data_IF_386096797016
#
_entry.id   IF_386096797016
#
_cell.length_a   1.000
_cell.length_b   1.000
_cell.length_c   1.000
_cell.angle_alpha   90.00
_cell.angle_beta   90.00
_cell.angle_gamma   90.00
#
_symmetry.space_group_name_H-M   'P 1'
#
loop_
_entity.id
_entity.type
_entity.pdbx_description
1 polymer ?
#
# COMPACT_ATOMS: atom_id res chain seq x y z
N UNK A 1 23.70 -17.33 44.80
CA UNK A 1 24.40 -17.61 43.98
C UNK A 1 24.44 -16.79 42.72
N UNK A 2 24.90 -15.40 42.46
CA UNK A 2 25.06 -14.63 41.68
C UNK A 2 25.82 -14.78 40.72
N UNK A 3 25.38 -14.91 39.41
CA UNK A 3 25.52 -14.53 37.94
C UNK A 3 26.28 -13.44 37.79
N UNK A 4 27.81 -13.03 38.17
CA UNK A 4 27.99 -11.71 36.89
C UNK A 4 28.23 -12.08 35.79
N UNK A 5 27.52 -11.78 34.72
CA UNK A 5 28.11 -11.94 32.97
C UNK A 5 29.17 -10.94 33.15
N UNK A 6 30.07 -11.84 32.58
CA UNK A 6 30.95 -11.42 32.07
C UNK A 6 30.66 -10.14 30.93
N UNK A 7 32.03 -8.99 31.04
CA UNK A 7 31.63 -8.22 30.00
C UNK A 7 31.78 -8.69 28.86
N UNK A 8 32.05 -8.39 27.30
CA UNK A 8 32.49 -8.74 26.30
C UNK A 8 34.02 -8.24 26.22
N UNK A 9 34.76 -9.09 25.80
CA UNK A 9 36.22 -8.52 25.54
C UNK A 9 35.87 -7.29 24.56
N UNK A 10 36.31 -6.16 24.67
CA UNK A 10 36.45 -4.97 23.79
C UNK A 10 38.32 -4.77 23.47
N UNK A 11 38.26 -4.79 22.10
CA UNK A 11 39.69 -4.27 21.47
C UNK A 11 39.81 -2.45 21.43
N UNK A 12 40.58 -1.96 22.17
CA UNK A 12 40.80 -0.54 21.99
C UNK A 12 41.84 -0.21 20.59
N UNK A 13 41.82 0.14 19.70
CA UNK A 13 42.43 1.05 18.84
C UNK A 13 42.70 1.87 18.42
N UNK A 14 44.19 2.26 19.11
CA UNK A 14 43.96 4.10 19.31
C UNK A 14 44.10 4.80 17.76
N UNK A 15 43.59 5.78 17.21
CA UNK A 15 44.36 6.57 16.18
C UNK A 15 45.15 7.38 16.39
N UNK A 16 46.23 6.81 15.62
CA UNK A 16 47.65 7.36 15.43
C UNK A 16 47.59 8.79 15.08
N UNK A 17 46.74 9.14 14.02
CA UNK A 17 46.62 10.35 13.21
C UNK A 17 45.06 10.43 13.35
N UNK A 18 45.04 11.91 14.01
CA UNK A 18 43.91 12.31 13.83
C UNK A 18 43.57 13.54 12.94
N UNK A 19 42.48 13.30 11.95
CA UNK A 19 42.53 14.18 10.64
C UNK A 19 41.16 15.13 11.13
N UNK A 20 40.98 15.21 12.45
CA UNK A 20 39.76 15.96 13.16
C UNK A 20 38.59 15.78 13.01
N UNK A 21 37.86 14.46 12.16
CA UNK A 21 36.62 14.30 12.29
C UNK A 21 36.87 12.84 11.52
N UNK A 22 35.98 12.19 12.10
CA UNK A 22 36.11 10.49 11.93
C UNK A 22 34.70 10.20 11.18
N UNK A 23 35.08 9.91 9.96
CA UNK A 23 33.96 9.61 8.91
C UNK A 23 33.73 7.55 9.15
N UNK A 24 32.71 7.34 9.79
CA UNK A 24 31.79 6.40 10.16
C UNK A 24 31.38 5.91 9.06
N UNK A 25 31.73 4.76 8.30
CA UNK A 25 30.92 4.46 6.73
C UNK A 25 29.42 3.36 7.18
N UNK A 26 28.06 3.97 7.40
CA UNK A 26 27.13 3.13 7.97
C UNK A 26 26.39 2.17 6.35
N UNK A 27 26.79 2.73 5.27
CA UNK A 27 26.20 2.15 4.31
C UNK A 27 26.01 2.61 2.93
N UNK A 28 25.38 2.34 1.79
CA UNK A 28 25.20 2.70 1.25
C UNK A 28 23.68 3.60 0.73
N UNK A 29 23.77 4.75 -0.36
CA UNK A 29 22.55 5.57 -0.85
C UNK A 29 22.67 5.73 -1.99
N UNK A 30 21.02 5.39 -2.57
CA UNK A 30 20.79 6.25 -3.98
C UNK A 30 20.20 7.64 -3.80
N UNK A 31 19.96 8.57 -4.69
CA UNK A 31 18.95 9.75 -4.88
C UNK A 31 17.80 9.35 -5.72
N UNK A 32 16.63 9.99 -5.31
CA UNK A 32 15.81 10.00 -6.39
C UNK A 32 14.95 12.12 -6.57
N UNK A 33 14.48 11.82 -7.40
CA UNK A 33 13.76 13.13 -7.62
C UNK A 33 12.69 13.31 -8.58
N UNK A 34 12.30 11.82 -8.99
CA UNK A 34 10.93 11.55 -10.01
C UNK A 34 10.59 10.07 -9.02
N UNK A 35 9.64 10.03 -9.74
CA UNK A 35 8.55 8.49 -8.88
C UNK A 35 8.06 7.85 -10.27
N UNK A 36 8.26 6.80 -10.00
CA UNK A 36 6.80 5.62 -10.79
C UNK A 36 5.85 6.33 -10.67
N UNK A 37 4.39 6.15 -10.97
CA UNK A 37 3.13 5.67 -10.30
C UNK A 37 2.52 4.44 -10.96
N UNK A 38 2.24 3.61 -10.03
CA UNK A 38 1.12 2.42 -10.07
C UNK A 38 0.01 2.46 -9.61
N UNK A 39 -0.88 2.99 -10.61
CA UNK A 39 -2.53 2.95 -9.99
C UNK A 39 -3.17 1.60 -10.07
N UNK A 40 -4.09 1.47 -9.09
CA UNK A 40 -4.78 0.15 -8.97
C UNK A 40 -6.08 0.80 -8.80
N UNK A 41 -7.44 0.29 -8.99
CA UNK A 41 -8.55 1.31 -8.18
C UNK A 41 -9.65 -0.64 -8.13
N UNK A 42 -10.86 -0.02 -7.56
CA UNK A 42 -11.54 -1.07 -7.29
C UNK A 42 -13.33 -0.64 -7.16
N UNK A 43 -13.86 -0.68 -8.09
CA UNK A 43 -15.57 -0.26 -7.97
C UNK A 43 -16.26 -1.25 -7.44
N UNK A 44 -16.68 -0.11 -6.64
CA UNK A 44 -17.98 -0.50 -5.87
C UNK A 44 -19.15 -0.75 -6.23
N UNK A 45 -19.11 -0.64 -7.49
CA UNK A 45 -20.81 -0.74 -8.80
C UNK A 45 -21.65 -2.13 -8.27
N UNK A 46 -20.78 -3.14 -8.57
CA UNK A 46 -20.79 -4.38 -8.31
C UNK A 46 -21.33 -4.72 -6.92
N UNK A 47 -20.70 -4.18 -6.04
CA UNK A 47 -21.09 -4.43 -4.38
C UNK A 47 -22.22 -4.49 -4.05
N UNK A 48 -22.63 -2.93 -4.20
CA UNK A 48 -23.81 -2.56 -4.53
C UNK A 48 -25.17 -3.07 -4.92
N UNK A 49 -24.79 -3.52 -5.92
CA UNK A 49 -25.73 -4.44 -7.16
C UNK A 49 -26.20 -5.76 -6.51
N UNK A 50 -24.71 -6.71 -6.61
CA UNK A 50 -25.08 -7.90 -5.38
C UNK A 50 -25.68 -7.48 -4.44
N UNK A 51 -25.56 -6.95 -3.52
CA UNK A 51 -26.21 -6.84 -2.01
C UNK A 51 -27.41 -6.65 -2.33
N UNK A 52 -27.83 -5.77 -3.37
CA UNK A 52 -29.54 -5.70 -3.75
C UNK A 52 -29.68 -6.84 -3.67
N UNK A 53 -29.33 -6.99 -4.82
CA UNK A 53 -29.80 -8.54 -5.73
C UNK A 53 -29.78 -9.83 -4.42
N UNK A 54 -28.84 -9.86 -3.79
CA UNK A 54 -29.08 -10.78 -2.06
C UNK A 54 -29.52 -10.51 -1.26
N UNK A 55 -30.46 -9.47 -1.07
CA UNK A 55 -31.24 -9.45 0.10
C UNK A 55 -32.89 -9.08 -0.48
N UNK A 56 -32.83 -8.56 -2.08
CA UNK A 56 -34.52 -8.84 -2.73
C UNK A 56 -34.69 -10.63 -2.73
N UNK A 57 -33.72 -11.46 -2.99
CA UNK A 57 -33.72 -12.71 -3.28
C UNK A 57 -34.19 -13.12 -2.23
N UNK A 58 -33.16 -13.22 -0.79
CA UNK A 58 -33.83 -13.32 0.40
C UNK A 58 -35.15 -13.23 1.29
N UNK A 59 -35.55 -11.67 0.85
CA UNK A 59 -36.72 -11.23 0.60
C UNK A 59 -38.22 -12.24 0.47
N UNK A 60 -37.91 -12.63 -1.32
CA UNK A 60 -38.90 -13.48 -1.97
C UNK A 60 -38.52 -14.84 -1.00
N UNK A 61 -37.98 -15.71 -1.03
CA UNK A 61 -37.34 -16.64 -0.44
C UNK A 61 -38.10 -16.92 0.95
N UNK A 62 -38.14 -15.47 1.69
CA UNK A 62 -38.82 -15.47 3.42
C UNK A 62 -40.23 -15.77 3.05
N UNK A 63 -40.86 -14.95 1.71
CA UNK A 63 -42.22 -14.79 1.35
C UNK A 63 -42.66 -16.05 1.04
N UNK A 64 -42.41 -16.41 -0.27
CA UNK A 64 -42.88 -17.89 -0.45
C UNK A 64 -42.26 -19.07 0.56
N UNK A 65 -41.73 -19.49 1.60
CA UNK A 65 -41.18 -20.19 2.49
C UNK A 65 -42.60 -19.94 3.99
N UNK A 66 -43.03 -18.64 3.67
CA UNK A 66 -44.27 -18.40 4.54
C UNK A 66 -45.81 -18.32 4.21
N UNK A 67 -45.60 -18.56 2.90
CA UNK A 67 -46.58 -19.16 2.18
C UNK A 67 -47.32 -19.69 2.77
N UNK A 68 -48.95 -19.97 3.35
CA UNK A 68 -49.83 -21.14 4.03
C UNK A 68 -50.93 -21.43 3.14
N UNK A 69 -50.70 -23.42 2.77
CA UNK A 69 -51.04 -24.10 2.13
C UNK A 69 -52.19 -24.54 2.42
N UNK A 70 -52.41 -24.78 3.83
CA UNK A 70 -53.50 -25.09 4.44
C UNK A 70 -54.12 -24.61 5.57
N UNK A 71 -55.24 -24.13 6.21
CA UNK A 71 -55.66 -24.01 7.60
C UNK A 71 -55.46 -24.48 8.78
N UNK A 72 -54.69 -26.36 8.67
CA UNK A 72 -54.76 -26.84 9.39
C UNK A 72 -53.03 -27.52 9.78
N UNK A 73 -52.05 -27.26 9.19
CA UNK A 73 -50.45 -27.84 9.11
C UNK A 73 -49.73 -27.19 8.92
N UNK A 74 -48.66 -26.60 9.77
CA UNK A 74 -47.46 -26.34 9.23
C UNK A 74 -46.74 -26.90 8.37
N UNK A 75 -46.69 -25.51 7.23
CA UNK A 75 -46.13 -26.20 5.98
C UNK A 75 -44.79 -26.74 6.02
N UNK A 76 -45.02 -28.13 5.57
CA UNK A 76 -43.71 -28.67 5.29
C UNK A 76 -42.27 -28.07 5.21
N UNK A 77 -42.82 -27.26 3.74
CA UNK A 77 -41.80 -25.97 3.75
C UNK A 77 -41.13 -25.26 4.28
N UNK A 78 -41.98 -24.55 5.64
CA UNK A 78 -41.46 -23.52 6.86
C UNK A 78 -40.33 -24.65 7.60
N UNK A 79 -40.89 -25.61 7.65
CA UNK A 79 -39.86 -26.33 8.53
C UNK A 79 -38.45 -26.78 7.85
N UNK A 80 -38.80 -26.58 6.27
CA UNK A 80 -37.28 -26.82 5.65
C UNK A 80 -36.23 -25.32 5.43
N UNK A 81 -37.53 -24.68 5.77
CA UNK A 81 -36.55 -23.28 5.32
C UNK A 81 -35.98 -22.47 6.62
N UNK A 82 -36.43 -23.32 7.45
CA UNK A 82 -36.21 -21.56 9.09
C UNK A 82 -35.03 -21.82 9.06
N UNK A 83 -34.48 -22.62 9.47
CA UNK A 83 -32.64 -22.99 9.79
C UNK A 83 -31.72 -22.06 8.73
N UNK A 84 -32.40 -22.46 7.51
CA UNK A 84 -31.32 -21.79 6.35
C UNK A 84 -31.11 -20.31 6.13
N UNK A 85 -32.82 -19.67 6.23
CA UNK A 85 -32.95 -18.55 6.47
C UNK A 85 -32.52 -17.75 7.30
N UNK A 86 -32.81 -18.32 8.12
CA UNK A 86 -31.65 -17.52 9.80
C UNK A 86 -31.13 -17.45 9.95
N UNK A 87 -30.06 -18.11 9.23
CA UNK A 87 -28.93 -17.98 8.88
C UNK A 87 -28.42 -16.93 8.07
N UNK A 88 -28.96 -17.29 6.70
CA UNK A 88 -28.51 -15.83 5.76
C UNK A 88 -29.11 -14.72 6.25
N UNK A 89 -30.47 -14.58 6.95
CA UNK A 89 -30.46 -13.71 7.29
C UNK A 89 -29.72 -12.74 8.10
N UNK A 90 -29.37 -13.32 9.27
CA UNK A 90 -28.24 -12.86 10.14
C UNK A 90 -27.07 -12.44 9.53
N UNK A 91 -27.03 -13.04 8.41
CA UNK A 91 -25.13 -12.67 7.27
C UNK A 91 -25.31 -11.59 6.78
N UNK A 92 -26.64 -11.76 5.86
CA UNK A 92 -27.13 -10.23 5.31
C UNK A 92 -27.12 -9.13 6.07
N UNK A 93 -27.73 -9.08 7.40
CA UNK A 93 -27.70 -7.94 8.37
C UNK A 93 -26.47 -7.90 8.65
N UNK A 94 -25.59 -8.47 9.27
CA UNK A 94 -24.08 -8.17 9.37
C UNK A 94 -23.60 -7.35 8.44
N UNK A 95 -23.58 -7.89 6.99
CA UNK A 95 -23.14 -7.36 5.87
C UNK A 95 -23.85 -6.01 5.65
N UNK A 96 -24.89 -5.49 5.59
CA UNK A 96 -25.07 -4.34 5.64
C UNK A 96 -24.75 -3.43 6.87
N UNK A 97 -24.40 -3.86 8.15
CA UNK A 97 -24.34 -3.00 8.93
C UNK A 97 -22.62 -2.82 8.47
N UNK A 98 -21.75 -3.46 8.13
CA UNK A 98 -20.11 -3.91 7.66
C UNK A 98 -20.06 -2.77 6.65
N UNK A 99 -21.20 -3.05 5.56
CA UNK A 99 -21.40 -2.06 4.31
C UNK A 99 -21.40 -0.36 4.54
N UNK A 100 -22.00 -0.21 5.78
CA UNK A 100 -22.29 0.73 6.30
C UNK A 100 -21.27 1.78 7.06
N UNK A 101 -20.45 0.71 7.68
CA UNK A 101 -19.33 1.08 8.43
C UNK A 101 -17.93 1.64 7.33
N UNK A 102 -17.69 0.93 6.19
CA UNK A 102 -17.20 0.48 5.29
C UNK A 102 -17.51 2.34 4.61
N UNK A 103 -18.87 2.19 4.06
CA UNK A 103 -18.97 3.96 3.38
C UNK A 103 -18.78 5.16 4.45
N UNK A 104 -18.47 4.87 5.76
CA UNK A 104 -18.09 5.75 6.72
C UNK A 104 -16.68 5.99 6.54
N UNK A 105 -16.07 4.73 6.66
CA UNK A 105 -14.17 5.06 6.36
C UNK A 105 -14.23 5.95 5.18
N UNK A 106 -14.65 5.69 4.40
CA UNK A 106 -14.53 6.44 2.68
C UNK A 106 -15.40 7.47 3.01
N UNK A 107 -16.13 8.12 3.86
CA UNK A 107 -16.76 9.75 4.17
C UNK A 107 -15.66 10.72 4.46
N UNK A 108 -14.36 9.98 4.55
CA UNK A 108 -13.38 11.02 4.95
C UNK A 108 -12.88 12.24 4.29
N UNK A 109 -12.86 13.62 4.81
CA UNK A 109 -12.95 14.61 3.85
C UNK A 109 -13.18 14.77 2.31
N UNK A 110 -13.80 15.79 2.07
CA UNK A 110 -13.63 16.98 0.39
C UNK A 110 -12.52 17.61 1.26
N UNK A 111 -11.55 17.49 0.35
CA UNK A 111 -10.38 19.04 0.09
C UNK A 111 -11.28 20.11 -1.50
N UNK A 112 -12.25 20.56 -0.41
CA UNK A 112 -12.72 21.17 -1.75
C UNK A 112 -12.31 22.38 -2.30
N UNK A 113 -11.12 21.50 -3.62
CA UNK A 113 -10.86 22.15 -4.37
C UNK A 113 -10.67 23.03 -5.63
N UNK A 114 -10.20 24.12 -5.83
CA UNK A 114 -11.36 25.07 -7.04
C UNK A 114 -10.81 24.26 -8.36
N UNK A 115 -11.61 23.61 -8.45
CA UNK A 115 -11.94 22.69 -9.65
C UNK A 115 -13.54 23.09 -10.11
N UNK A 116 -14.12 24.31 -10.47
CA UNK A 116 -15.12 24.72 -11.39
C UNK A 116 -14.99 24.47 -12.66
N UNK A 117 -15.62 22.77 -12.25
CA UNK A 117 -16.39 22.67 -13.53
C UNK A 117 -16.96 21.04 -14.00
N UNK A 118 -16.54 20.03 -13.19
CA UNK A 118 -17.26 18.59 -13.58
C UNK A 118 -17.38 17.94 -12.11
N UNK A 119 -18.86 17.76 -11.71
CA UNK A 119 -19.32 16.98 -11.42
C UNK A 119 -18.96 16.18 -9.93
N UNK A 120 -18.07 15.95 -10.13
CA UNK A 120 -17.42 14.71 -8.77
C UNK A 120 -16.35 15.29 -7.90
N UNK A 121 -16.89 15.13 -6.58
CA UNK A 121 -16.30 15.41 -5.20
C UNK A 121 -14.88 14.25 -4.87
N UNK A 122 -13.48 14.88 -4.83
CA UNK A 122 -12.86 13.78 -4.33
C UNK A 122 -12.61 13.97 -3.27
N UNK A 123 -12.87 12.38 -2.58
CA UNK A 123 -12.53 12.32 -1.22
C UNK A 123 -10.82 11.42 -1.11
N UNK A 124 -9.96 12.09 -0.36
CA UNK A 124 -8.82 12.00 -0.06
C UNK A 124 -8.95 10.97 1.20
N UNK A 125 -8.61 10.01 1.02
CA UNK A 125 -8.62 9.04 2.20
C UNK A 125 -7.31 8.93 3.01
N UNK A 126 -5.95 8.69 2.42
CA UNK A 126 -4.89 8.62 2.51
C UNK A 126 -3.57 9.29 1.55
N UNK A 127 -2.63 9.77 1.92
CA UNK A 127 -1.72 10.45 1.15
C UNK A 127 -1.61 11.81 0.50
N UNK A 128 -1.43 12.40 -0.10
CA UNK A 128 -1.50 13.79 -0.70
C UNK A 128 -1.17 13.37 -2.26
N UNK A 129 -1.88 12.92 -2.79
CA UNK A 129 -1.95 12.84 -4.86
C UNK A 129 -2.52 14.04 -5.07
N UNK A 130 -2.20 14.62 -5.72
CA UNK A 130 -2.77 15.74 -6.90
C UNK A 130 -3.74 15.63 -6.88
N UNK A 131 -4.79 16.29 -7.08
CA UNK A 131 -6.35 16.51 -7.33
C UNK A 131 -6.56 16.33 -8.84
N UNK A 132 -5.82 17.00 -9.39
CA UNK A 132 -5.99 17.06 -11.01
C UNK A 132 -5.19 15.36 -11.72
N UNK A 133 -4.45 15.04 -10.70
CA UNK A 133 -4.22 13.50 -11.43
C UNK A 133 -5.19 12.70 -10.89
N UNK A 134 -5.91 12.68 -9.62
CA UNK A 134 -6.89 11.50 -9.80
C UNK A 134 -8.19 11.95 -10.52
N UNK A 135 -8.18 13.26 -11.07
CA UNK A 135 -9.59 13.62 -11.73
C UNK A 135 -9.19 12.98 -12.85
N UNK A 136 -7.93 12.89 -13.42
CA UNK A 136 -6.99 12.53 -14.86
C UNK A 136 -7.31 11.50 -15.14
N UNK A 137 -7.12 10.26 -13.72
CA UNK A 137 -6.55 8.92 -13.84
C UNK A 137 -8.36 7.94 -14.25
N UNK A 138 -9.65 8.40 -13.06
CA UNK A 138 -10.22 8.25 -13.03
C UNK A 138 -11.34 8.40 -14.46
N UNK A 139 -10.97 9.74 -15.19
CA UNK A 139 -11.53 9.60 -16.48
C UNK A 139 -10.95 8.45 -17.00
N UNK A 140 -9.76 8.64 -17.31
CA UNK A 140 -9.24 6.93 -18.39
C UNK A 140 -9.66 6.03 -17.73
N UNK A 141 -9.66 5.45 -16.20
CA UNK A 141 -10.50 4.63 -16.02
C UNK A 141 -11.90 4.13 -16.44
N UNK A 142 -12.60 5.29 -16.30
CA UNK A 142 -13.82 5.40 -17.39
C UNK A 142 -14.06 5.34 -18.63
N UNK A 143 -13.02 5.31 -19.66
CA UNK A 143 -12.92 5.17 -21.04
C UNK A 143 -12.57 3.57 -20.88
N UNK A 144 -11.59 3.34 -20.19
CA UNK A 144 -11.14 1.63 -20.39
C UNK A 144 -12.24 0.62 -19.91
N UNK A 145 -13.30 0.91 -18.73
CA UNK A 145 -14.27 -0.01 -18.77
C UNK A 145 -15.44 0.20 -19.58
N UNK A 146 -15.28 0.56 -21.11
CA UNK A 146 -15.94 0.51 -22.22
C UNK A 146 -14.90 -0.53 -23.37
N UNK A 147 -13.89 -0.69 -23.31
CA UNK A 147 -13.57 -1.31 -24.06
C UNK A 147 -13.09 -2.64 -23.52
N UNK A 148 -12.56 -3.84 -24.28
CA UNK A 148 -12.64 -5.36 -23.60
C UNK A 148 -11.56 -5.65 -22.89
N UNK A 149 -10.50 -4.79 -23.53
CA UNK A 149 -8.96 -5.49 -23.45
C UNK A 149 -8.31 -5.47 -22.15
N UNK A 150 -8.97 -5.45 -21.20
CA UNK A 150 -8.30 -5.66 -19.88
C UNK A 150 -6.98 -5.09 -18.80
N UNK A 151 -6.31 -4.63 -19.87
CA UNK A 151 -4.71 -3.58 -19.56
C UNK A 151 -5.06 -2.37 -20.21
N UNK A 152 -5.03 -1.39 -19.68
CA UNK A 152 -4.67 0.13 -20.45
C UNK A 152 -3.49 0.62 -20.31
N UNK A 153 -2.44 0.84 -21.56
CA UNK A 153 -1.09 1.39 -21.60
C UNK A 153 -1.28 2.88 -21.37
N UNK A 154 -2.37 3.29 -20.57
CA UNK A 154 -2.51 4.65 -20.42
C UNK A 154 -0.79 5.51 -19.72
N UNK A 155 0.13 5.21 -20.49
CA UNK A 155 1.15 5.81 -20.06
C UNK A 155 1.28 7.60 -20.25
N UNK A 156 0.80 8.10 -19.13
CA UNK A 156 1.38 9.67 -18.93
C UNK A 156 2.10 9.74 -18.02
N UNK A 157 3.46 10.50 -18.51
CA UNK A 157 4.26 10.67 -17.05
C UNK A 157 4.47 9.81 -16.29
N UNK A 158 5.34 8.66 -16.29
CA UNK A 158 5.72 7.58 -15.07
C UNK A 158 4.72 7.01 -14.69
N UNK A 159 3.56 6.78 -14.95
CA UNK A 159 2.12 6.33 -14.79
C UNK A 159 1.67 5.68 -15.33
N UNK A 160 1.17 3.93 -14.67
CA UNK A 160 0.66 3.35 -15.56
C UNK A 160 -0.61 2.98 -14.74
N UNK A 161 -1.82 2.36 -15.20
CA UNK A 161 -3.35 2.14 -14.70
C UNK A 161 -3.03 0.87 -14.74
N UNK A 162 -3.27 -0.43 -13.81
CA UNK A 162 -3.51 -1.66 -13.74
C UNK A 162 -4.52 -2.45 -12.69
N UNK A 163 -5.30 -3.66 -13.71
CA UNK A 163 -6.12 -4.06 -12.89
C UNK A 163 -6.00 -4.49 -11.34
N UNK A 164 -6.30 -4.57 -10.59
CA UNK A 164 -6.53 -5.33 -8.73
C UNK A 164 -6.36 -6.46 -9.16
N UNK A 165 -5.53 -7.18 -8.29
CA UNK A 165 -5.36 -8.68 -7.83
C UNK A 165 -6.73 -9.04 -7.42
N UNK A 166 -7.84 -8.27 -6.76
CA UNK A 166 -9.28 -9.04 -6.17
C UNK A 166 -10.25 -9.93 -7.12
N UNK A 167 -10.52 -10.79 -7.90
CA UNK A 167 -10.89 -11.60 -8.78
C UNK A 167 -12.28 -11.02 -8.58
N UNK A 168 -12.99 -11.04 -7.20
CA UNK A 168 -13.86 -11.05 -6.84
C UNK A 168 -15.17 -9.74 -7.54
N UNK A 169 -13.96 -8.42 -7.69
CA UNK A 169 -14.05 -6.93 -7.91
C UNK A 169 -14.02 -7.12 -9.50
N UNK A 170 -13.47 -8.28 -10.09
CA UNK A 170 -13.43 -8.03 -11.34
C UNK A 170 -14.53 -8.88 -11.88
N UNK A 171 -14.72 -9.61 -11.11
CA UNK A 171 -16.61 -10.01 -11.65
C UNK A 171 -16.96 -8.89 -12.89
N UNK A 172 -17.67 -9.72 -13.76
CA UNK A 172 -18.50 -9.11 -14.55
C UNK A 172 -19.88 -8.62 -14.39
N UNK A 173 -20.73 -7.80 -14.71
CA UNK A 173 -22.11 -7.35 -15.04
C UNK A 173 -22.84 -8.72 -15.64
N UNK A 174 -22.20 -9.23 -16.82
CA UNK A 174 -23.06 -11.08 -17.29
C UNK A 174 -22.86 -12.10 -16.03
N UNK A 175 -21.53 -12.02 -15.07
CA UNK A 175 -21.72 -13.27 -13.97
C UNK A 175 -23.05 -13.24 -12.65
N UNK A 176 -23.11 -11.70 -12.94
CA UNK A 176 -24.18 -11.11 -12.04
C UNK A 176 -25.82 -11.41 -12.33
N UNK A 177 -25.87 -11.29 -13.76
CA UNK A 177 -27.03 -11.21 -14.32
C UNK A 177 -27.13 -12.90 -14.37
N UNK A 178 -26.36 -13.62 -14.24
CA UNK A 178 -26.48 -14.76 -14.69
C UNK A 178 -26.94 -15.46 -12.89
N UNK A 179 -26.28 -15.18 -11.72
CA UNK A 179 -26.72 -15.37 -10.86
C UNK A 179 -27.87 -14.98 -10.60
N UNK A 180 -28.45 -13.61 -10.76
CA UNK A 180 -29.59 -13.56 -10.73
C UNK A 180 -30.76 -14.10 -11.57
N UNK A 181 -30.81 -14.47 -12.71
CA UNK A 181 -31.55 -15.54 -13.39
C UNK A 181 -31.72 -17.28 -12.67
N UNK A 182 -30.38 -17.29 -12.66
CA UNK A 182 -30.90 -18.70 -11.52
C UNK A 182 -31.23 -18.94 -10.29
N UNK A 183 -31.49 -17.46 -9.27
CA UNK A 183 -32.20 -17.15 -8.24
C UNK A 183 -33.31 -17.63 -8.81
N UNK A 184 -33.81 -16.69 -9.71
CA UNK A 184 -34.89 -16.52 -10.27
C UNK A 184 -36.10 -17.36 -10.58
N UNK A 185 -35.09 -18.40 -11.51
CA UNK A 185 -35.76 -19.57 -12.05
C UNK A 185 -35.95 -20.74 -10.66
N UNK A 186 -34.90 -20.63 -9.95
CA UNK A 186 -35.19 -21.39 -8.75
C UNK A 186 -36.29 -21.34 -7.91
N UNK A 187 -36.40 -19.94 -7.82
CA UNK A 187 -37.74 -19.12 -6.91
C UNK A 187 -39.10 -19.64 -7.51
N UNK A 188 -39.32 -19.79 -9.11
CA UNK A 188 -40.49 -20.22 -9.97
C UNK A 188 -40.80 -21.48 -9.80
N UNK A 189 -39.57 -22.00 -9.82
CA UNK A 189 -40.00 -23.40 -9.60
C UNK A 189 -40.24 -24.00 -8.12
N UNK A 190 -39.52 -23.30 -7.19
CA UNK A 190 -39.99 -23.62 -6.04
C UNK A 190 -41.88 -23.23 -5.77
N UNK A 191 -41.79 -22.07 -6.27
CA UNK A 191 -43.07 -21.56 -6.02
C UNK A 191 -44.18 -22.74 -6.40
N UNK A 192 -43.93 -22.81 -8.02
CA UNK A 192 -44.58 -23.87 -8.73
C UNK A 192 -45.02 -25.24 -8.10
N UNK A 193 -43.81 -26.03 -7.41
CA UNK A 193 -44.01 -27.02 -6.92
C UNK A 193 -45.09 -26.83 -5.72
N UNK A 194 -44.60 -25.58 -4.82
CA UNK A 194 -45.54 -25.44 -4.01
C UNK A 194 -46.84 -25.12 -4.15
N UNK A 195 -46.96 -24.93 -5.33
CA UNK A 195 -48.60 -24.61 -5.49
C UNK A 195 -49.28 -25.50 -6.16
N UNK A 196 -48.50 -26.81 -6.68
CA UNK A 196 -49.00 -27.89 -6.86
C UNK A 196 -49.22 -29.05 -5.81
N UNK A 197 -48.64 -28.43 -4.69
CA UNK A 197 -48.69 -29.71 -3.51
C UNK A 197 -50.33 -29.72 -3.26
N UNK A 198 -50.77 -30.92 -3.93
CA UNK A 198 -52.06 -31.78 -3.42
C UNK A 198 -51.66 -33.07 -3.49
N UNK A 199 -50.51 -33.98 -4.06
CA UNK A 199 -50.17 -35.15 -4.15
C UNK A 199 -48.75 -35.26 -4.02
N UNK A 200 -48.17 -35.30 -2.80
CA UNK A 200 -46.32 -35.94 -2.31
C UNK A 200 -46.48 -37.31 -2.29
N UNK A 201 -46.29 -37.59 -4.05
CA UNK A 201 -45.50 -38.71 -4.25
C UNK A 201 -43.80 -38.66 -3.78
N UNK A 202 -43.51 -39.78 -3.26
CA UNK A 202 -42.08 -39.69 -2.76
C UNK A 202 -40.74 -39.49 -3.67
N UNK A 203 -41.04 -39.50 -5.33
CA UNK A 203 -40.63 -39.18 -6.09
C UNK A 203 -40.01 -37.39 -6.35
N UNK A 204 -41.34 -36.88 -6.36
CA UNK A 204 -41.52 -35.39 -6.54
C UNK A 204 -41.23 -34.54 -5.23
N UNK A 205 -40.83 -35.36 -4.19
CA UNK A 205 -40.18 -34.88 -2.57
C UNK A 205 -39.22 -34.49 -2.85
N UNK A 206 -38.02 -35.34 -3.56
CA UNK A 206 -36.57 -35.05 -3.67
C UNK A 206 -36.38 -34.30 -4.57
N UNK A 207 -37.17 -33.96 -5.37
CA UNK A 207 -36.71 -33.14 -6.74
C UNK A 207 -36.71 -31.65 -6.02
N UNK A 208 -37.99 -31.56 -5.27
CA UNK A 208 -38.24 -30.30 -4.63
C UNK A 208 -37.33 -29.74 -3.43
N UNK A 209 -36.72 -31.09 -2.59
CA UNK A 209 -35.79 -30.61 -1.74
C UNK A 209 -34.40 -30.26 -2.21
N UNK A 210 -34.07 -30.74 -3.21
CA UNK A 210 -32.47 -30.87 -4.34
C UNK A 210 -32.56 -29.21 -4.71
N UNK A 211 -33.67 -28.30 -5.51
CA UNK A 211 -34.07 -27.81 -5.87
C UNK A 211 -34.02 -26.03 -4.46
N UNK A 212 -34.71 -26.50 -3.45
CA UNK A 212 -34.40 -26.28 -2.21
C UNK A 212 -32.46 -25.84 -1.92
N UNK A 213 -32.47 -26.86 -1.81
CA UNK A 213 -31.17 -26.86 -0.90
C UNK A 213 -30.01 -26.30 -2.10
N UNK A 214 -29.94 -26.01 -3.41
CA UNK A 214 -29.52 -25.86 -4.56
C UNK A 214 -29.68 -24.21 -4.82
N UNK A 215 -30.89 -23.68 -4.47
CA UNK A 215 -31.42 -22.05 -3.98
C UNK A 215 -30.36 -21.33 -2.83
N UNK A 216 -30.82 -22.65 -1.87
CA UNK A 216 -29.95 -21.73 -0.23
C UNK A 216 -28.43 -22.08 -0.72
N UNK A 217 -27.82 -22.73 -1.37
CA UNK A 217 -26.66 -23.11 -1.67
C UNK A 217 -25.81 -22.08 -2.14
N UNK A 218 -27.09 -21.89 -3.10
CA UNK A 218 -26.28 -20.22 -4.20
C UNK A 218 -26.76 -18.91 -3.23
N UNK A 219 -27.49 -18.60 -2.33
CA UNK A 219 -27.92 -17.82 -1.82
C UNK A 219 -26.79 -17.47 -0.71
N UNK A 220 -26.44 -18.56 0.25
CA UNK A 220 -25.12 -18.69 0.98
C UNK A 220 -23.92 -18.33 0.26
N UNK A 221 -23.89 -18.95 -0.94
CA UNK A 221 -22.43 -18.83 -1.51
C UNK A 221 -22.32 -16.87 -1.90
N UNK A 222 -23.18 -16.75 -2.11
CA UNK A 222 -23.35 -14.91 -2.49
C UNK A 222 -22.90 -14.88 -1.23
N UNK A 223 -23.68 -14.53 -0.23
CA UNK A 223 -23.87 -13.99 1.22
C UNK A 223 -22.54 -13.99 1.72
N UNK A 224 -21.94 -15.07 1.48
CA UNK A 224 -20.33 -15.64 2.03
C UNK A 224 -19.37 -14.80 1.00
N UNK A 225 -19.88 -14.63 -0.33
CA UNK A 225 -18.84 -14.03 -1.18
C UNK A 225 -18.50 -12.40 -0.85
N UNK A 226 -19.99 -11.94 -1.24
CA UNK A 226 -20.10 -10.68 -0.30
C UNK A 226 -19.69 -10.13 1.06
N UNK A 227 -20.10 -10.97 1.73
CA UNK A 227 -19.16 -10.42 3.63
C UNK A 227 -17.63 -10.42 3.50
N UNK A 228 -17.13 -11.73 2.37
CA UNK A 228 -15.19 -11.63 2.44
C UNK A 228 -15.14 -10.59 1.40
N UNK A 229 -15.66 -9.93 0.56
CA UNK A 229 -15.42 -9.20 -0.28
C UNK A 229 -15.62 -7.90 0.76
N UNK A 230 -16.96 -7.47 1.35
CA UNK A 230 -16.50 -6.60 2.22
C UNK A 230 -15.33 -6.69 3.42
N UNK A 231 -15.12 -7.53 3.99
CA UNK A 231 -13.91 -7.36 5.18
C UNK A 231 -12.96 -7.00 4.23
N UNK A 232 -12.47 -8.29 3.10
CA UNK A 232 -11.22 -7.42 2.24
C UNK A 232 -10.96 -6.07 2.12
N UNK A 233 -11.68 -5.42 1.77
CA UNK A 233 -11.61 -3.81 1.03
C UNK A 233 -11.70 -3.14 2.09
N UNK A 234 -12.30 -3.17 3.55
CA UNK A 234 -12.44 -2.67 5.63
C UNK A 234 -10.96 -3.21 5.65
N UNK A 235 -10.26 -4.13 5.81
CA UNK A 235 -9.39 -4.56 5.74
C UNK A 235 -7.85 -3.41 4.84
N UNK A 236 -8.35 -3.71 3.65
CA UNK A 236 -7.28 -2.70 2.49
C UNK A 236 -7.08 -1.73 3.02
N UNK A 237 -8.84 -0.44 3.61
CA UNK A 237 -8.61 0.94 3.53
C UNK A 237 -7.90 0.82 5.00
N UNK A 238 -7.79 0.44 5.95
CA UNK A 238 -7.48 0.20 7.02
C UNK A 238 -5.84 0.32 7.16
N UNK A 239 -5.35 -0.82 6.53
CA UNK A 239 -4.07 -0.60 5.90
C UNK A 239 -3.16 0.27 5.43
N UNK A 240 -4.42 0.94 4.10
CA UNK A 240 -3.77 1.96 3.32
C UNK A 240 -4.16 3.03 4.45
N UNK A 241 -4.54 3.78 5.58
CA UNK A 241 -4.46 4.41 6.54
C UNK A 241 -2.85 4.18 7.26
N UNK A 242 -2.34 3.01 7.19
CA UNK A 242 -0.89 2.93 7.89
C UNK A 242 0.17 2.88 7.00
N UNK A 243 0.18 3.32 5.30
CA UNK A 243 0.37 3.48 4.08
C UNK A 243 1.37 2.06 3.86
N UNK A 244 0.48 0.81 4.58
CA UNK A 244 0.38 -0.47 3.62
C UNK A 244 -0.19 -1.02 2.84
N UNK A 245 0.32 -1.17 1.59
CA UNK A 245 -0.43 -1.75 0.72
C UNK A 245 -0.87 -3.30 1.05
N UNK A 246 -2.19 -3.54 1.07
CA UNK A 246 -2.80 -4.70 1.48
C UNK A 246 -3.03 -5.57 -0.11
N UNK A 247 -2.19 -6.60 0.22
CA UNK A 247 -1.35 -8.05 -0.75
C UNK A 247 -2.55 -8.06 -1.76
N UNK A 248 -3.99 -8.35 -1.66
CA UNK A 248 -5.21 -8.97 -2.52
C UNK A 248 -5.23 -7.55 -3.07
N UNK A 249 -5.26 -6.51 -3.13
CA UNK A 249 -5.55 -4.96 -3.80
C UNK A 249 -4.30 -5.21 -5.12
N UNK A 250 -2.95 -5.42 -4.86
CA UNK A 250 -1.79 -5.72 -5.89
C UNK A 250 -0.72 -6.78 -4.85
N UNK A 251 -0.61 -7.91 -5.80
CA UNK A 251 0.30 -8.71 -4.95
C UNK A 251 1.66 -8.17 -5.17
N UNK A 252 2.37 -8.69 -4.31
CA UNK A 252 3.62 -8.34 -4.84
C UNK A 252 4.44 -8.56 -6.08
N UNK A 253 3.99 -9.79 -6.81
CA UNK A 253 4.36 -10.78 -7.48
C UNK A 253 3.63 -10.03 -9.01
N UNK A 254 2.47 -9.67 -8.69
CA UNK A 254 1.79 -8.72 -9.69
C UNK A 254 2.91 -7.43 -10.13
N UNK A 255 2.82 -6.51 -9.38
CA UNK A 255 3.94 -5.44 -9.16
C UNK A 255 4.94 -5.64 -9.62
N UNK A 256 5.69 -6.82 -9.31
CA UNK A 256 7.37 -7.01 -10.14
C UNK A 256 7.31 -7.02 -11.35
N UNK A 257 5.90 -8.21 -11.59
CA UNK A 257 5.63 -8.49 -13.43
C UNK A 257 5.21 -6.77 -14.32
N UNK A 258 4.77 -6.21 -13.32
CA UNK A 258 3.78 -4.68 -14.09
C UNK A 258 4.94 -3.60 -14.23
N UNK A 259 6.13 -3.53 -12.99
CA UNK A 259 7.48 -2.87 -12.89
C UNK A 259 8.44 -3.35 -13.91
N UNK A 260 8.13 -4.94 -13.90
CA UNK A 260 9.48 -4.89 -15.39
C UNK A 260 8.92 -4.61 -16.83
N UNK A 261 7.63 -4.60 -17.37
CA UNK A 261 6.99 -4.14 -18.28
C UNK A 261 7.34 -2.65 -18.64
N UNK A 262 6.80 -2.09 -17.61
CA UNK A 262 7.50 -0.36 -17.27
C UNK A 262 8.66 -0.12 -17.33
N UNK A 263 9.82 -0.85 -17.70
CA UNK A 263 10.99 -0.62 -17.72
C UNK A 263 11.32 0.10 -18.71
N UNK A 264 10.59 -0.28 -20.25
CA UNK A 264 10.34 0.19 -21.32
C UNK A 264 10.07 1.76 -21.42
N UNK A 265 9.84 2.10 -20.52
CA UNK A 265 8.44 3.79 -20.62
C UNK A 265 9.46 4.41 -19.44
N UNK A 266 10.96 4.00 -18.82
CA UNK A 266 11.45 4.78 -17.72
C UNK A 266 12.53 5.64 -18.82
N UNK A 267 12.90 6.88 -18.82
CA UNK A 267 14.10 7.29 -19.21
C UNK A 267 15.34 6.44 -18.68
N UNK A 268 16.17 6.45 -19.96
CA UNK A 268 17.44 5.39 -19.33
C UNK A 268 18.19 5.86 -18.52
N UNK A 269 18.59 7.43 -18.38
CA UNK A 269 18.79 8.33 -16.66
C UNK A 269 18.37 7.91 -15.38
N UNK A 270 17.41 6.58 -15.55
CA UNK A 270 16.28 6.43 -14.59
C UNK A 270 16.49 5.24 -14.11
N UNK A 271 15.83 4.27 -13.02
CA UNK A 271 16.06 3.14 -12.44
C UNK A 271 15.62 2.88 -11.09
N UNK A 272 14.94 1.51 -11.16
CA UNK A 272 14.44 1.34 -9.49
C UNK A 272 15.03 1.11 -9.15
N UNK A 273 15.40 1.70 -7.48
CA UNK A 273 16.52 1.47 -6.78
C UNK A 273 16.39 -0.22 -6.47
N UNK A 274 15.87 -1.31 -6.53
CA UNK A 274 15.60 -2.68 -6.69
C UNK A 274 16.30 -3.12 -7.68
N UNK A 275 16.39 -4.52 -7.74
CA UNK A 275 16.63 -5.59 -9.03
C UNK A 275 15.28 -5.89 -9.06
N UNK A 276 14.78 -6.36 -10.76
CA UNK A 276 13.18 -6.36 -10.63
C UNK A 276 13.61 -8.28 -10.74
N UNK A 277 13.60 -8.66 -9.82
CA UNK A 277 13.83 -10.11 -9.40
C UNK A 277 12.79 -10.65 -8.72
N UNK A 278 12.89 -11.93 -9.08
CA UNK A 278 11.63 -12.58 -7.32
C UNK A 278 12.33 -12.59 -6.53
N UNK A 279 13.84 -12.57 -5.96
CA UNK A 279 14.11 -12.65 -4.82
C UNK A 279 14.00 -11.18 -4.16
N UNK A 280 13.87 -10.08 -5.13
CA UNK A 280 13.60 -8.92 -4.77
C UNK A 280 12.34 -8.16 -4.18
N UNK A 281 11.31 -9.16 -4.35
CA UNK A 281 9.88 -8.95 -3.88
C UNK A 281 9.70 -8.13 -2.78
N UNK A 282 10.19 -8.51 -1.88
CA UNK A 282 9.98 -7.75 -0.58
C UNK A 282 10.41 -6.67 -0.47
N UNK A 283 11.57 -6.20 -1.39
CA UNK A 283 12.17 -5.12 -1.44
C UNK A 283 11.48 -4.05 -1.19
N UNK A 284 10.58 -4.26 -2.33
CA UNK A 284 9.88 -3.15 -3.81
C UNK A 284 8.34 -3.01 -1.98
N UNK A 285 7.83 -3.36 -1.17
CA UNK A 285 7.02 -3.18 -0.16
C UNK A 285 8.05 -1.62 0.65
N UNK A 286 8.99 -2.01 0.85
CA UNK A 286 10.04 -1.19 1.77
C UNK A 286 10.13 0.01 1.50
N UNK A 287 10.40 0.45 -0.03
CA UNK A 287 10.15 2.01 -0.93
C UNK A 287 9.15 2.54 -1.35
N UNK A 288 8.11 1.78 -1.46
CA UNK A 288 6.35 2.58 -2.13
C UNK A 288 5.61 3.33 -0.53
N UNK A 289 5.20 4.56 -1.24
CA UNK A 289 4.31 5.23 -0.90
C UNK A 289 2.89 4.86 -1.29
N UNK A 290 2.19 5.25 -0.72
CA UNK A 290 0.66 5.13 -0.98
C UNK A 290 0.10 6.08 -0.40
N UNK A 291 -1.05 6.59 -1.83
CA UNK A 291 -2.36 7.55 -1.96
C UNK A 291 -3.29 6.83 -2.18
N UNK A 292 -4.43 6.74 -1.35
CA UNK A 292 -5.71 6.36 -1.63
C UNK A 292 -6.57 7.52 -1.40
N UNK A 293 -7.45 7.56 -2.92
CA UNK A 293 -8.74 8.05 -2.46
C UNK A 293 -10.09 7.24 -2.88
N UNK A 294 -11.11 8.34 -2.90
CA UNK A 294 -12.06 7.80 -3.45
C UNK A 294 -13.03 8.98 -4.11
N UNK A 295 -13.30 8.23 -5.47
CA UNK A 295 -13.93 8.89 -6.30
C UNK A 295 -15.31 7.81 -7.51
N UNK A 296 -16.33 8.75 -8.07
CA UNK A 296 -17.26 8.02 -8.52
C UNK A 296 -17.29 6.59 -8.27
N UNK A 297 -17.20 6.36 -7.03
CA UNK A 297 -17.67 5.07 -6.30
C UNK A 297 -16.72 4.01 -6.55
N UNK A 298 -15.23 4.73 -6.72
CA UNK A 298 -14.39 3.80 -6.99
C UNK A 298 -13.20 4.24 -5.83
N UNK A 299 -12.22 3.20 -5.65
CA UNK A 299 -11.19 3.41 -4.07
C UNK A 299 -10.34 3.10 -5.58
N UNK A 300 -9.31 4.22 -5.39
CA UNK A 300 -8.12 4.16 -6.75
C UNK A 300 -6.82 4.37 -5.07
N UNK A 301 -5.83 3.29 -5.86
CA UNK A 301 -4.66 3.35 -4.95
C UNK A 301 -3.70 3.24 -5.75
N UNK A 302 -2.84 4.52 -5.69
CA UNK A 302 -1.72 5.36 -6.44
C UNK A 302 -0.11 5.19 -5.66
N UNK A 303 0.18 3.98 -5.91
CA UNK A 303 1.63 3.32 -5.94
C UNK A 303 2.69 3.78 -6.48
N UNK A 304 3.37 5.17 -5.16
CA UNK A 304 4.53 6.17 -5.69
C UNK A 304 5.94 5.30 -5.90
N UNK A 305 6.85 4.99 -6.27
CA UNK A 305 7.88 4.59 -6.04
C UNK A 305 8.79 5.19 -6.58
N UNK A 306 9.96 5.63 -6.03
CA UNK A 306 11.06 6.27 -6.16
C UNK A 306 11.93 5.81 -7.79
N UNK A 307 12.49 6.50 -8.49
CA UNK A 307 12.99 6.44 -9.32
C UNK A 307 14.52 6.87 -9.45
N UNK A 308 15.67 6.31 -9.17
CA UNK A 308 16.59 6.43 -8.80
C UNK A 308 17.98 6.84 -9.76
N UNK A 309 18.71 7.67 -9.71
CA UNK A 309 19.76 8.27 -10.86
C UNK A 309 20.95 6.76 -10.48
N UNK A 310 21.54 6.53 -12.11
CA UNK A 310 22.45 5.80 -11.77
C UNK A 310 23.49 5.92 -11.05
N UNK A 311 23.55 6.49 -9.64
CA UNK A 311 24.99 7.03 -9.59
C UNK A 311 24.59 6.02 -7.65
N UNK A 312 25.87 6.09 -7.33
CA UNK A 312 25.76 5.18 -5.84
C UNK A 312 26.39 6.28 -5.19
N UNK A 313 26.18 6.05 -4.03
CA UNK A 313 26.65 6.78 -2.84
C UNK A 313 27.01 6.08 -1.65
N UNK A 314 28.04 6.17 -0.96
CA UNK A 314 28.76 5.85 0.79
C UNK A 314 28.20 6.91 1.55
N UNK A 315 27.48 7.01 2.75
CA UNK A 315 26.99 7.85 3.52
C UNK A 315 27.69 7.50 4.84
N UNK A 316 27.93 8.37 5.42
CA UNK A 316 28.85 8.03 7.36
C UNK A 316 28.43 9.13 7.77
N UNK A 317 28.17 8.74 9.62
CA UNK A 317 28.28 9.20 10.68
C UNK A 317 29.72 10.17 10.72
N UNK A 318 29.42 11.57 10.82
CA UNK A 318 30.65 12.20 11.14
C UNK A 318 30.68 12.46 12.36
N UNK A 319 31.73 12.33 13.22
CA UNK A 319 32.10 12.47 14.48
C UNK A 319 33.09 13.30 14.43
N UNK A 320 33.50 14.73 15.45
CA UNK A 320 34.48 15.15 15.51
C UNK A 320 34.73 14.47 16.42
N UNK A 321 36.60 14.67 16.31
CA UNK A 321 37.79 14.02 17.13
C UNK A 321 38.47 15.13 17.73
N UNK A 322 38.30 15.45 19.17
CA UNK A 322 38.74 16.64 19.77
C UNK A 322 40.30 16.42 19.99
N UNK A 323 41.25 17.57 19.95
CA UNK A 323 42.52 17.16 20.09
C UNK A 323 42.72 18.14 21.31
N UNK A 324 43.66 17.60 22.27
CA UNK A 324 43.87 18.42 23.30
C UNK A 324 44.98 19.18 23.15
N UNK A 325 45.02 20.65 23.17
CA UNK A 325 45.60 21.65 23.18
C UNK A 325 46.83 22.06 24.34
N UNK A 326 46.11 22.25 25.47
CA UNK A 326 46.55 22.20 27.25
C UNK A 326 45.93 22.13 27.57
N UNK A 327 45.95 21.71 28.96
CA UNK A 327 45.13 21.61 30.51
C UNK A 327 43.78 20.48 29.84
N UNK A 328 42.79 20.72 29.96
CA UNK A 328 41.10 20.65 29.91
C UNK A 328 40.67 20.89 28.79
N UNK A 329 41.92 22.19 27.52
CA UNK A 329 41.21 22.63 26.52
C UNK A 329 41.58 21.90 25.34
N UNK A 330 40.58 21.62 24.73
CA UNK A 330 40.29 20.56 23.68
C UNK A 330 39.89 21.30 22.61
N UNK A 331 40.65 21.50 20.78
CA UNK A 331 40.20 21.87 20.30
C UNK A 331 39.43 20.82 19.12
N UNK A 332 38.53 21.13 18.37
CA UNK A 332 37.32 19.70 17.70
C UNK A 332 37.21 21.02 16.22
N UNK A 333 36.84 20.21 15.05
CA UNK A 333 36.06 20.52 14.13
C UNK A 333 34.94 20.24 14.19
N UNK A 334 33.93 21.40 14.40
CA UNK A 334 32.25 21.04 14.12
C UNK A 334 31.68 21.00 12.92
N UNK A 335 31.07 19.82 12.94
CA UNK A 335 30.40 19.06 11.59
C UNK A 335 29.44 20.57 11.07
N UNK A 336 29.40 20.47 9.88
CA UNK A 336 28.29 21.36 9.18
C UNK A 336 27.09 20.63 9.57
N UNK A 337 27.13 19.04 9.42
CA UNK A 337 25.97 17.82 9.54
C UNK A 337 26.03 16.74 9.77
N UNK A 338 25.41 15.78 11.08
CA UNK A 338 25.86 14.95 11.27
C UNK A 338 26.36 13.67 10.00
N UNK A 339 25.59 14.22 9.20
CA UNK A 339 25.79 12.68 7.75
C UNK A 339 25.98 13.37 7.27
N UNK A 340 27.49 12.83 6.37
CA UNK A 340 28.23 13.26 4.81
C UNK A 340 27.85 11.74 3.81
N UNK A 341 27.69 12.42 3.03
CA UNK A 341 27.40 11.43 2.06
C UNK A 341 28.94 11.76 0.32
N UNK A 342 29.01 10.85 0.22
CA UNK A 342 30.03 10.71 -1.25
C UNK A 342 29.72 9.74 -2.40
N UNK A 343 29.78 10.13 -3.54
CA UNK A 343 29.28 9.84 -4.90
C UNK A 343 30.37 8.71 -4.77
N UNK A 344 30.60 7.10 -5.48
CA UNK A 344 31.50 6.53 -5.48
C UNK A 344 32.67 6.94 -6.58
N UNK A 345 32.21 7.51 -7.58
CA UNK A 345 32.81 8.18 -8.38
C UNK A 345 33.51 9.83 -8.25
N UNK A 346 33.06 9.53 -7.01
CA UNK A 346 33.90 11.16 -5.58
C UNK A 346 33.55 12.37 -6.47
N UNK A 347 32.72 12.59 -7.61
CA UNK A 347 32.18 13.53 -8.21
C UNK A 347 30.91 14.40 -7.58
N UNK A 348 30.47 13.92 -6.92
CA UNK A 348 29.20 14.63 -6.10
C UNK A 348 29.90 13.92 -4.60
N UNK A 349 28.60 15.11 -3.47
CA UNK A 349 28.60 14.91 -2.20
C UNK A 349 27.58 15.39 -1.77
N UNK A 350 26.73 15.02 -0.13
CA UNK A 350 25.80 15.82 0.21
C UNK A 350 26.00 15.87 1.55
N UNK A 351 24.96 16.69 2.37
CA UNK A 351 24.84 16.80 3.84
C UNK A 351 23.65 16.27 4.38
N UNK A 352 23.39 14.98 5.15
CA UNK A 352 22.15 15.29 5.94
C UNK A 352 21.84 15.85 7.23
N UNK A 353 20.79 16.01 7.76
CA UNK A 353 20.65 16.10 8.87
C UNK A 353 20.05 14.79 9.36
N UNK A 354 19.37 14.60 10.82
CA UNK A 354 18.53 13.70 11.33
C UNK A 354 17.41 13.31 10.75
N UNK A 355 16.54 14.43 10.21
CA UNK A 355 15.05 14.59 9.62
C UNK A 355 14.91 14.23 8.39
N UNK A 356 15.86 14.03 7.27
CA UNK A 356 16.55 14.25 6.33
C UNK A 356 16.71 12.91 6.17
N UNK A 357 17.38 12.29 6.85
CA UNK A 357 18.22 10.57 6.76
C UNK A 357 16.81 10.06 7.61
N UNK A 358 15.72 10.16 8.25
CA UNK A 358 14.73 9.51 8.66
C UNK A 358 13.79 9.32 7.92
N UNK A 359 13.86 10.41 6.62
CA UNK A 359 12.44 10.51 5.98
C UNK A 359 13.23 9.56 4.47
N UNK A 360 14.14 8.67 4.59
CA UNK A 360 14.60 7.57 3.43
C UNK A 360 13.82 6.77 3.56
N UNK A 361 13.57 5.65 2.79
CA UNK A 361 13.13 4.97 2.88
C UNK A 361 14.54 3.49 2.78
N UNK A 362 14.39 3.01 4.03
CA UNK A 362 15.54 1.68 3.70
C UNK A 362 14.90 0.47 3.13
N UNK A 363 16.25 0.36 1.79
CA UNK A 363 15.63 -0.58 1.10
C UNK A 363 16.23 -2.21 1.60
N UNK A 364 17.70 -1.75 2.42
CA UNK A 364 18.25 -3.40 3.25
C UNK A 364 18.81 -2.43 4.47
N UNK A 365 19.27 -3.42 5.59
CA UNK A 365 19.98 -2.87 6.71
C UNK A 365 21.21 -1.69 6.51
N UNK A 366 21.71 -2.08 5.17
CA UNK A 366 22.73 -0.65 4.87
C UNK A 366 22.61 0.38 3.67
N UNK A 367 21.33 -0.20 3.17
CA UNK A 367 21.01 0.61 1.44
C UNK A 367 19.39 1.95 1.88
N UNK A 368 20.14 2.74 1.57
CA UNK A 368 19.03 3.28 1.32
C UNK A 368 19.04 4.14 0.18
N UNK A 369 17.25 4.67 0.56
CA UNK A 369 17.13 5.69 -0.65
C UNK A 369 16.22 7.01 -0.71
N UNK A 370 16.85 8.11 -0.50
CA UNK A 370 16.79 9.43 -0.15
C UNK A 370 16.13 10.26 -1.42
N UNK A 371 15.61 11.57 -1.15
CA UNK A 371 15.11 12.85 -1.93
C UNK A 371 16.12 13.51 -2.17
N UNK A 372 16.62 13.75 -3.48
CA UNK A 372 17.91 14.59 -3.73
C UNK A 372 17.67 16.04 -3.41
N UNK A 373 17.04 16.60 -2.21
CA UNK A 373 17.58 18.09 -1.86
C UNK A 373 18.73 18.46 -1.54
N UNK A 374 19.77 18.00 -1.57
CA UNK A 374 21.25 18.72 -0.99
C UNK A 374 22.50 18.15 -1.48
N UNK A 375 22.38 18.02 -2.73
CA UNK A 375 22.92 17.26 -3.71
C UNK A 375 24.27 18.36 -4.56
N UNK A 376 25.29 18.51 -3.98
CA UNK A 376 26.57 19.25 -4.40
C UNK A 376 27.81 18.84 -5.76
N UNK A 377 28.04 19.54 -6.52
CA UNK A 377 29.16 19.24 -7.43
C UNK A 377 30.82 18.62 -6.43
N UNK A 378 31.78 18.83 -6.52
CA UNK A 378 32.72 18.47 -6.53
C UNK A 378 33.55 19.99 -6.85
N UNK A 379 33.29 20.46 -7.74
CA UNK A 379 33.38 22.05 -7.76
C UNK A 379 33.41 22.90 -6.29
N UNK A 380 32.38 22.65 -5.62
CA UNK A 380 31.94 22.65 -4.35
C UNK A 380 33.19 22.28 -3.40
N UNK A 381 33.48 21.15 -3.67
CA UNK A 381 34.44 21.25 -2.48
C UNK A 381 35.30 22.05 -1.86
N UNK A 382 35.68 23.20 -1.81
CA UNK A 382 36.60 24.05 -1.28
C UNK A 382 35.58 25.21 -0.55
N UNK A 383 34.02 24.55 -0.43
CA UNK A 383 33.24 25.22 0.76
C UNK A 383 32.69 24.52 1.46
N UNK A 384 33.02 23.34 1.67
CA UNK A 384 32.65 22.43 2.51
C UNK A 384 34.00 21.19 3.34
N UNK A 385 34.37 21.58 4.86
CA UNK A 385 35.32 21.55 5.58
C UNK A 385 35.05 19.53 5.24
N UNK A 386 34.03 19.03 5.57
CA UNK A 386 34.21 17.39 5.41
C UNK A 386 34.28 17.04 4.38
N UNK A 387 34.07 17.56 2.84
CA UNK A 387 34.36 17.15 1.54
C UNK A 387 36.10 17.38 1.45
N UNK A 388 36.49 18.08 1.78
CA UNK A 388 37.85 18.30 1.86
C UNK A 388 38.58 17.27 3.20
N UNK A 389 38.23 17.33 3.75
CA UNK A 389 38.64 16.11 5.00
C UNK A 389 38.77 14.88 4.55
N UNK A 390 37.29 14.24 3.60
CA UNK A 390 37.43 13.05 3.09
C UNK A 390 38.63 12.91 2.69
N UNK A 391 38.71 13.83 1.52
CA UNK A 391 39.92 13.82 0.77
C UNK A 391 41.62 13.87 0.79
N UNK A 392 41.28 13.73 2.57
CA UNK A 392 42.89 13.61 2.94
C UNK A 392 44.15 15.15 2.35
N UNK A 393 43.17 16.44 2.87
CA UNK A 393 44.30 17.51 2.36
C UNK A 393 45.51 17.42 3.36
N UNK A 394 46.48 17.74 2.53
CA UNK A 394 47.86 18.39 3.34
C UNK A 394 47.82 19.23 4.37
N UNK A 395 46.65 20.26 4.67
CA UNK A 395 46.25 21.22 5.66
C UNK A 395 45.54 21.17 6.06
N UNK A 396 44.58 21.93 7.12
CA UNK A 396 43.88 21.95 7.68
C UNK A 396 42.96 22.69 6.87
N UNK A 397 41.80 22.46 5.91
CA UNK A 397 40.74 23.44 5.44
C UNK A 397 40.44 25.13 6.08
N UNK A 398 40.17 25.91 5.33
CA UNK A 398 39.68 27.22 5.52
C UNK A 398 38.37 27.19 6.13
N UNK A 399 37.41 26.38 5.56
CA UNK A 399 36.04 26.00 5.17
C UNK A 399 35.73 25.32 6.77
N UNK A 400 36.84 24.86 7.32
CA UNK A 400 36.66 24.21 8.68
C UNK A 400 36.19 25.40 9.98
N UNK A 401 35.16 24.59 10.38
CA UNK A 401 34.36 25.69 11.73
C UNK A 401 35.22 24.98 12.72
N UNK A 402 36.74 25.23 13.35
CA UNK A 402 37.01 25.39 14.39
C UNK A 402 37.02 25.70 15.86
N UNK A 403 36.27 25.14 16.61
CA UNK A 403 35.99 25.68 18.07
C UNK A 403 37.35 25.06 18.98
N UNK A 404 36.88 25.40 19.91
CA UNK A 404 37.50 25.35 21.53
C UNK A 404 36.44 25.00 22.43
N UNK A 405 37.03 23.99 23.33
CA UNK A 405 36.26 23.57 24.40
C UNK A 405 36.88 23.26 25.53
N UNK A 406 36.40 23.40 26.61
CA UNK A 406 36.76 23.28 27.76
C UNK A 406 35.89 21.94 28.74
N UNK A 407 36.91 20.62 28.69
CA UNK A 407 35.67 19.61 29.10
C UNK A 407 36.68 18.82 30.68
N UNK A 408 36.13 18.84 31.54
CA UNK A 408 36.52 18.35 32.42
C UNK A 408 35.80 16.72 32.66
N UNK A 409 35.18 15.78 31.80
CA UNK A 409 34.99 14.87 31.52
C UNK A 409 35.20 14.39 30.83
N UNK A 410 35.29 12.60 30.63
CA UNK A 410 35.64 11.72 29.63
C UNK A 410 34.49 11.24 28.81
N UNK A 411 34.33 11.79 27.45
CA UNK A 411 33.38 11.32 26.68
C UNK A 411 33.44 10.10 26.04
N UNK A 412 32.60 8.78 26.66
CA UNK A 412 32.68 7.75 25.38
C UNK A 412 31.68 7.53 24.59
N UNK A 413 31.74 7.40 23.23
CA UNK A 413 31.09 6.80 22.05
C UNK A 413 30.83 5.59 21.54
N UNK A 414 29.79 4.91 21.85
CA UNK A 414 29.74 3.80 20.79
C UNK A 414 29.83 3.97 19.64
N UNK A 415 31.21 3.79 18.76
CA UNK A 415 31.40 3.58 17.33
C UNK A 415 30.56 2.34 16.94
#
# INVERSE_FOLDING_TARGET
MTNYAWAEPYSITRLDHSPGIFFERIGRMKFFNDEYNLITFISLNNLDREFEMVSRYLNYTQSICAEKHSSSEKSITFSLCANELNVIEKQVNTISVEKDDLFSLLAHRSKRGLINGIGTGIKWLFGNPDADDASYFNEQINKLSREEDGVLNVVRDQSQIVTTTIRSFNETISRLNQNEMTLKDNIEVIKTAIRKSLDFNSLHHKDFIQILDEHFSLLSYLTLKLQNELSVLTEAVLFARTGVLHPKILSPKQMLDELQNATQQIPESLRFPFPLIKESTSLILNVIQLSVCFIDNKLMFMIHIPLVVPMEFEYFAVTPLPVKLQNNTFVFIKPNQPYFSVAISRNQFSHLDEIELNKCYKLTHQDIVCKNNNLFSIANIAESCEAQLYFSPQTLPQACDVRIINFHVTIWKKI
#
